data_IF_935606293242
#
_entry.id   IF_935606293242
#
_cell.length_a   1.000
_cell.length_b   1.000
_cell.length_c   1.000
_cell.angle_alpha   90.00
_cell.angle_beta   90.00
_cell.angle_gamma   90.00
#
_symmetry.space_group_name_H-M   'P 1'
#
loop_
_entity.id
_entity.type
_entity.pdbx_description
1 polymer ?
#
# COMPACT_ATOMS: atom_id res chain seq x y z
N UNK A 1 49.96 -25.65 -33.34
CA UNK A 1 50.19 -26.59 -32.65
C UNK A 1 48.97 -26.06 -31.36
N UNK A 2 47.81 -26.11 -30.99
CA UNK A 2 46.69 -26.81 -30.43
C UNK A 2 47.29 -27.05 -28.75
N UNK A 3 46.06 -27.03 -27.94
CA UNK A 3 44.94 -26.76 -28.18
C UNK A 3 43.90 -26.22 -26.66
N UNK A 4 42.99 -25.85 -26.39
CA UNK A 4 41.49 -26.11 -25.88
C UNK A 4 42.07 -26.35 -24.28
N UNK A 5 41.20 -25.94 -23.38
CA UNK A 5 40.57 -26.17 -22.11
C UNK A 5 40.22 -25.33 -21.17
N UNK A 6 38.70 -24.53 -21.42
CA UNK A 6 38.08 -24.10 -20.66
C UNK A 6 37.37 -24.95 -19.88
N UNK A 7 37.10 -25.59 -18.54
CA UNK A 7 35.88 -25.68 -17.45
C UNK A 7 35.18 -25.03 -16.97
N UNK A 8 33.69 -25.48 -17.26
CA UNK A 8 32.21 -24.07 -16.77
C UNK A 8 31.61 -25.00 -15.84
N UNK A 9 30.47 -25.00 -14.81
CA UNK A 9 30.51 -25.99 -13.75
C UNK A 9 29.06 -26.62 -14.19
N UNK A 10 28.67 -27.35 -13.45
CA UNK A 10 27.79 -28.24 -13.82
C UNK A 10 26.60 -28.12 -13.85
N UNK A 11 25.74 -28.97 -14.94
CA UNK A 11 24.16 -29.19 -15.36
C UNK A 11 23.65 -29.76 -14.48
N UNK A 12 22.83 -29.71 -13.56
CA UNK A 12 21.75 -30.58 -12.38
C UNK A 12 20.43 -31.03 -13.79
N UNK A 13 20.42 -32.22 -13.37
CA UNK A 13 19.75 -33.26 -15.01
C UNK A 13 18.33 -32.79 -14.08
N UNK A 14 17.27 -32.03 -15.27
CA UNK A 14 15.79 -31.84 -14.96
C UNK A 14 15.19 -33.13 -15.19
N UNK A 15 14.08 -33.57 -14.28
CA UNK A 15 13.55 -34.67 -14.18
C UNK A 15 11.65 -34.47 -15.00
N UNK A 16 11.51 -35.13 -16.40
CA UNK A 16 10.04 -34.92 -16.57
C UNK A 16 9.05 -35.10 -15.47
N UNK A 17 8.16 -34.18 -15.29
CA UNK A 17 6.93 -34.64 -14.79
C UNK A 17 4.95 -35.13 -15.83
N UNK A 18 4.94 -36.39 -14.85
CA UNK A 18 4.51 -37.31 -15.63
C UNK A 18 2.81 -36.65 -15.57
N UNK A 19 2.63 -36.57 -16.92
CA UNK A 19 1.07 -35.86 -17.15
C UNK A 19 0.14 -37.17 -16.69
N UNK A 20 -1.12 -36.10 -16.13
CA UNK A 20 -2.51 -36.96 -15.43
C UNK A 20 -3.43 -36.78 -16.99
N UNK A 21 -4.20 -38.01 -16.90
CA UNK A 21 -5.26 -38.27 -18.17
C UNK A 21 -6.28 -37.59 -18.07
N UNK A 22 -6.74 -36.60 -19.35
CA UNK A 22 -7.65 -36.30 -19.88
C UNK A 22 -9.09 -36.61 -18.80
N UNK A 23 -9.99 -35.96 -18.09
CA UNK A 23 -11.40 -36.73 -18.25
C UNK A 23 -12.25 -35.81 -19.93
N UNK A 24 -13.12 -37.09 -20.06
CA UNK A 24 -13.54 -36.90 -21.10
C UNK A 24 -15.36 -36.78 -20.71
N UNK A 25 -15.90 -35.75 -21.83
CA UNK A 25 -17.00 -35.02 -21.47
C UNK A 25 -18.64 -35.71 -22.11
N UNK A 26 -19.08 -36.54 -21.14
CA UNK A 26 -19.99 -37.14 -21.42
C UNK A 26 -20.97 -36.53 -21.81
N UNK A 27 -22.28 -36.32 -22.57
CA UNK A 27 -23.30 -36.09 -23.06
C UNK A 27 -24.74 -35.50 -22.46
N UNK A 28 -25.47 -34.45 -22.85
CA UNK A 28 -26.37 -34.56 -21.87
C UNK A 28 -27.74 -34.94 -22.30
N UNK A 29 -28.77 -35.11 -21.09
CA UNK A 29 -30.05 -36.59 -21.44
C UNK A 29 -30.75 -35.15 -21.09
N UNK A 30 -32.44 -35.01 -21.56
CA UNK A 30 -33.38 -34.55 -21.98
C UNK A 30 -34.44 -34.36 -20.58
N UNK A 31 -35.36 -33.15 -20.63
CA UNK A 31 -35.74 -33.64 -19.44
C UNK A 31 -36.96 -34.22 -18.99
N UNK A 32 -37.28 -34.30 -18.07
CA UNK A 32 -38.58 -35.20 -17.76
C UNK A 32 -39.63 -33.64 -17.21
N UNK A 33 -41.04 -34.52 -18.09
CA UNK A 33 -41.99 -33.67 -17.77
C UNK A 33 -42.49 -34.56 -16.36
N UNK A 34 -43.32 -33.64 -15.98
CA UNK A 34 -44.00 -33.98 -14.50
C UNK A 34 -45.44 -33.56 -14.79
N UNK A 35 -46.44 -34.36 -14.37
CA UNK A 35 -48.08 -34.18 -14.72
C UNK A 35 -48.42 -32.41 -13.89
N UNK A 36 -49.82 -32.61 -14.56
CA UNK A 36 -50.43 -31.01 -13.89
C UNK A 36 -50.45 -30.78 -12.33
N UNK A 37 -50.91 -29.92 -11.74
CA UNK A 37 -51.18 -29.92 -10.89
C UNK A 37 -52.69 -29.05 -10.97
N UNK A 38 -53.61 -29.20 -10.37
CA UNK A 38 -54.90 -28.89 -9.81
C UNK A 38 -54.95 -27.63 -9.26
N UNK A 39 -56.10 -27.32 -9.35
CA UNK A 39 -56.14 -25.48 -8.59
C UNK A 39 -56.60 -26.16 -7.06
N UNK A 40 -56.07 -26.03 -5.71
CA UNK A 40 -56.60 -26.35 -4.82
C UNK A 40 -57.34 -24.87 -4.34
N UNK A 41 -58.36 -24.71 -4.07
CA UNK A 41 -59.15 -23.58 -2.82
C UNK A 41 -58.35 -22.33 -2.07
N UNK A 42 -58.68 -20.91 -2.96
CA UNK A 42 -58.33 -19.78 -1.56
C UNK A 42 -58.56 -20.31 -0.25
N UNK A 43 -57.98 -20.37 0.54
CA UNK A 43 -58.40 -20.21 1.86
C UNK A 43 -57.20 -19.23 3.12
N UNK A 44 -57.27 -18.54 3.85
CA UNK A 44 -56.77 -17.96 5.12
C UNK A 44 -55.42 -17.35 4.99
N UNK A 45 -55.49 -16.29 5.43
CA UNK A 45 -54.16 -15.63 5.46
C UNK A 45 -54.40 -15.77 6.92
N UNK A 46 -53.06 -16.16 7.53
CA UNK A 46 -52.30 -16.05 8.84
C UNK A 46 -51.35 -14.94 8.64
N UNK A 47 -52.23 -13.67 9.32
CA UNK A 47 -51.49 -12.66 10.29
C UNK A 47 -50.12 -13.39 10.78
N UNK A 48 -49.01 -13.22 10.59
CA UNK A 48 -48.06 -13.06 10.95
C UNK A 48 -47.54 -12.01 12.10
N UNK A 49 -47.55 -11.47 13.00
CA UNK A 49 -47.19 -10.94 13.69
C UNK A 49 -45.70 -10.38 13.49
N UNK A 50 -45.42 -8.72 13.57
CA UNK A 50 -44.43 -8.55 13.03
C UNK A 50 -43.02 -8.56 14.27
N UNK A 51 -42.73 -9.40 13.97
CA UNK A 51 -41.47 -9.52 14.90
C UNK A 51 -40.76 -8.31 15.31
N UNK A 52 -40.44 -7.54 16.31
CA UNK A 52 -39.43 -6.40 16.46
C UNK A 52 -38.24 -6.82 16.34
N UNK A 53 -37.40 -6.40 15.12
CA UNK A 53 -36.30 -6.33 15.43
C UNK A 53 -35.55 -5.12 15.66
N UNK A 54 -35.31 -5.48 16.95
CA UNK A 54 -34.49 -4.20 17.81
C UNK A 54 -33.04 -3.83 16.92
N UNK A 55 -33.37 -3.01 16.31
CA UNK A 55 -32.58 -2.57 15.44
C UNK A 55 -31.50 -2.34 16.54
N UNK A 56 -30.17 -2.62 16.84
CA UNK A 56 -28.64 -2.82 17.64
C UNK A 56 -28.27 -1.61 17.13
N UNK A 57 -28.70 -0.48 18.12
CA UNK A 57 -27.79 0.84 17.80
C UNK A 57 -25.78 0.16 17.39
N UNK A 58 -26.10 0.19 15.90
CA UNK A 58 -24.37 0.23 15.58
C UNK A 58 -24.16 1.48 16.13
N UNK A 59 -23.12 1.53 16.88
CA UNK A 59 -22.16 2.38 17.41
C UNK A 59 -21.20 3.11 16.02
N UNK A 60 -21.37 4.01 16.41
CA UNK A 60 -20.50 4.87 14.60
C UNK A 60 -19.47 4.22 14.44
N UNK A 61 -19.09 3.89 13.26
CA UNK A 61 -17.86 3.36 12.82
C UNK A 61 -17.22 4.84 12.46
N UNK A 62 -15.62 4.45 12.80
CA UNK A 62 -14.92 5.89 11.90
C UNK A 62 -14.23 4.90 10.86
N UNK A 63 -13.91 5.68 9.89
CA UNK A 63 -13.17 4.86 8.63
C UNK A 63 -11.89 6.14 8.51
N UNK A 64 -11.14 5.80 8.37
CA UNK A 64 -10.00 6.84 8.28
C UNK A 64 -9.28 6.48 6.95
N UNK A 65 -9.02 7.00 5.38
CA UNK A 65 -9.27 6.35 4.00
C UNK A 65 -7.62 7.28 3.65
N UNK A 66 -6.79 6.95 3.49
CA UNK A 66 -5.21 7.66 3.65
C UNK A 66 -4.76 7.46 2.38
N UNK A 67 -4.10 7.92 1.74
CA UNK A 67 -3.36 8.30 0.26
C UNK A 67 -1.97 8.56 0.72
N UNK A 68 -1.26 7.66 1.18
CA UNK A 68 0.38 7.85 0.70
C UNK A 68 1.36 8.53 -0.15
N UNK A 69 2.44 8.85 -0.11
CA UNK A 69 3.40 9.30 -1.68
C UNK A 69 2.47 10.73 -1.39
N UNK A 70 2.44 11.66 -0.97
CA UNK A 70 1.71 13.05 -1.27
C UNK A 70 3.44 14.23 -1.14
N UNK A 71 3.97 14.59 -2.43
CA UNK A 71 4.65 15.20 -2.86
C UNK A 71 5.71 14.43 -3.30
N UNK A 72 5.73 12.93 -3.50
CA UNK A 72 6.50 12.46 -4.70
C UNK A 72 6.58 13.04 -5.96
N UNK A 73 5.38 13.20 -6.35
CA UNK A 73 5.47 13.66 -7.89
C UNK A 73 3.84 14.97 -8.01
N UNK A 74 4.28 16.03 -9.48
CA UNK A 74 2.48 16.49 -9.38
C UNK A 74 1.59 15.76 -9.95
N UNK A 75 1.84 14.66 -10.51
CA UNK A 75 0.64 13.77 -10.81
C UNK A 75 0.32 13.32 -9.55
N UNK A 76 1.05 12.72 -8.72
CA UNK A 76 0.40 12.11 -7.29
C UNK A 76 -0.23 12.85 -6.47
N UNK A 77 0.28 14.37 -6.34
CA UNK A 77 -0.56 15.72 -5.94
C UNK A 77 -1.82 15.70 -6.43
N UNK A 78 -1.36 15.87 -8.16
CA UNK A 78 -2.83 16.12 -8.40
C UNK A 78 -3.99 15.01 -8.13
N UNK A 79 -3.67 13.48 -8.56
CA UNK A 79 -4.63 12.62 -7.94
C UNK A 79 -4.96 12.77 -6.35
N UNK A 80 -4.30 13.02 -5.61
CA UNK A 80 -4.64 12.81 -4.06
C UNK A 80 -5.74 14.37 -3.68
N UNK A 81 -4.99 15.50 -4.53
CA UNK A 81 -6.33 16.73 -4.29
C UNK A 81 -7.44 15.85 -4.83
N UNK A 82 -7.57 15.98 -6.08
CA UNK A 82 -8.77 15.07 -6.95
C UNK A 82 -9.59 14.39 -5.57
N UNK A 83 -8.96 13.02 -5.33
CA UNK A 83 -9.68 11.85 -4.52
C UNK A 83 -10.16 12.49 -3.28
N UNK A 84 -9.64 13.72 -2.43
CA UNK A 84 -10.22 14.72 -1.27
C UNK A 84 -11.17 15.30 -2.10
N UNK A 85 -11.10 16.20 -2.98
CA UNK A 85 -12.42 17.27 -3.58
C UNK A 85 -13.67 16.53 -4.05
N UNK A 86 -13.37 15.22 -4.18
CA UNK A 86 -14.35 14.19 -5.00
C UNK A 86 -14.72 13.36 -4.59
N UNK A 87 -13.93 12.81 -4.24
CA UNK A 87 -14.06 11.14 -3.12
C UNK A 87 -14.40 11.14 -1.81
N UNK A 88 -14.06 10.41 -1.30
CA UNK A 88 -13.79 10.03 0.28
C UNK A 88 -12.44 10.18 1.06
N UNK A 89 -11.52 10.30 0.28
CA UNK A 89 -10.22 10.37 1.01
C UNK A 89 -10.18 11.38 2.37
N UNK A 90 -9.73 11.17 3.55
CA UNK A 90 -9.62 11.56 4.53
C UNK A 90 -8.33 12.49 5.03
N UNK A 91 -7.26 11.74 4.47
CA UNK A 91 -6.08 12.08 5.38
C UNK A 91 -4.64 11.79 3.66
N UNK A 92 -3.89 12.14 3.84
CA UNK A 92 -2.50 11.83 2.59
C UNK A 92 -1.34 12.15 3.89
N UNK A 93 -0.55 11.31 3.44
CA UNK A 93 0.84 11.31 4.05
C UNK A 93 1.92 11.84 3.11
N UNK A 94 2.44 13.19 3.67
CA UNK A 94 3.54 14.01 3.15
C UNK A 94 4.68 13.53 2.89
N UNK A 95 5.80 12.89 1.84
CA UNK A 95 6.77 12.99 1.75
C UNK A 95 7.94 14.19 1.59
N UNK A 96 8.35 14.89 2.79
CA UNK A 96 9.05 15.53 2.76
C UNK A 96 10.04 15.73 1.86
N UNK A 97 10.90 15.24 1.59
CA UNK A 97 11.77 14.80 0.74
C UNK A 97 11.21 14.50 -0.72
N UNK A 98 9.92 14.56 -1.17
CA UNK A 98 9.46 13.88 -2.13
C UNK A 98 9.45 15.52 -3.52
N UNK A 99 10.25 14.89 -4.54
CA UNK A 99 10.32 16.34 -5.88
C UNK A 99 9.63 17.41 -5.97
N UNK A 100 7.67 16.71 -5.48
CA UNK A 100 6.99 17.95 -5.46
C UNK A 100 6.61 18.02 -4.09
N UNK A 101 7.31 18.20 -3.41
CA UNK A 101 7.06 18.55 -1.86
C UNK A 101 6.11 20.22 -1.74
N UNK A 102 7.03 20.77 -2.37
CA UNK A 102 6.88 22.48 -2.20
C UNK A 102 5.04 22.51 -2.81
N UNK A 103 5.17 22.15 -3.62
CA UNK A 103 3.64 22.05 -4.46
C UNK A 103 2.50 21.41 -3.91
N UNK A 104 3.12 19.86 -3.24
CA UNK A 104 1.87 19.47 -1.91
C UNK A 104 1.81 20.15 -0.69
N UNK A 105 2.76 21.14 -0.24
CA UNK A 105 2.19 22.05 1.02
C UNK A 105 1.54 23.26 0.54
N UNK A 106 1.82 23.28 -0.57
CA UNK A 106 0.45 24.52 -1.13
C UNK A 106 -0.84 23.85 -1.43
N UNK A 107 -1.11 23.04 -1.89
CA UNK A 107 -2.07 22.24 -1.99
C UNK A 107 -2.63 21.78 -0.93
N UNK A 108 -2.00 21.18 0.34
CA UNK A 108 -2.39 21.36 1.40
C UNK A 108 -2.78 22.57 2.42
N UNK A 109 -2.10 23.53 1.84
CA UNK A 109 -2.64 25.28 2.97
C UNK A 109 -4.18 25.42 1.88
N UNK A 110 -4.33 25.19 1.09
CA UNK A 110 -5.56 25.42 -0.02
C UNK A 110 -7.03 24.33 0.61
N UNK A 111 -6.28 23.10 0.91
CA UNK A 111 -7.62 22.21 1.31
C UNK A 111 -7.23 21.74 2.68
N UNK A 112 -7.58 22.79 3.73
CA UNK A 112 -7.31 22.78 5.19
C UNK A 112 -8.18 21.58 5.92
N UNK A 113 -9.23 20.83 5.10
CA UNK A 113 -10.06 19.69 5.33
C UNK A 113 -9.65 18.19 5.70
N UNK A 114 -8.31 18.50 4.52
CA UNK A 114 -7.57 17.35 4.16
C UNK A 114 -6.13 16.98 5.37
N UNK A 115 -6.66 16.14 6.13
CA UNK A 115 -5.51 15.69 7.12
C UNK A 115 -4.24 15.31 6.59
N UNK A 116 -2.92 15.63 7.16
CA UNK A 116 -1.59 15.48 6.37
C UNK A 116 -1.23 15.10 7.66
N UNK A 117 -0.09 13.83 7.71
CA UNK A 117 0.49 13.36 7.89
C UNK A 117 2.34 13.37 7.64
N UNK A 118 3.33 12.52 8.40
CA UNK A 118 4.28 12.65 8.01
C UNK A 118 4.57 11.15 7.30
N UNK A 119 5.06 11.23 5.61
CA UNK A 119 5.42 10.02 5.55
C UNK A 119 7.09 10.26 5.37
N UNK A 120 7.66 8.86 6.67
CA UNK A 120 8.71 8.31 6.94
C UNK A 120 9.45 8.16 5.69
N UNK A 121 10.66 8.21 4.38
CA UNK A 121 11.31 7.79 3.84
C UNK A 121 12.43 7.51 3.87
N UNK A 122 12.83 6.08 4.26
CA UNK A 122 14.11 5.62 4.74
C UNK A 122 14.08 4.17 3.50
N UNK A 123 14.09 4.49 2.28
CA UNK A 123 14.19 3.85 1.55
C UNK A 123 13.86 4.12 -0.04
N UNK A 124 14.10 3.66 -1.17
CA UNK A 124 13.82 4.19 -2.45
C UNK A 124 13.28 5.96 -2.40
N UNK A 125 14.05 6.92 -1.91
CA UNK A 125 14.06 8.26 -2.27
C UNK A 125 15.62 9.16 -1.53
N UNK A 126 15.18 10.24 -1.78
CA UNK A 126 15.95 11.09 -0.98
C UNK A 126 16.97 11.02 0.43
N UNK A 127 17.50 11.53 1.04
CA UNK A 127 17.90 12.01 2.68
C UNK A 127 17.35 13.38 2.62
N UNK A 128 16.98 13.68 3.85
CA UNK A 128 16.90 15.10 4.08
C UNK A 128 18.31 15.78 4.98
N UNK A 129 18.91 14.67 5.66
CA UNK A 129 19.88 14.97 6.35
C UNK A 129 21.15 15.08 5.25
N UNK A 130 21.95 15.75 5.51
CA UNK A 130 23.40 16.25 4.47
C UNK A 130 24.20 14.21 4.34
N UNK A 131 24.89 14.48 3.99
CA UNK A 131 26.25 13.31 3.45
C UNK A 131 27.14 12.86 4.60
N UNK A 132 27.40 13.67 5.50
CA UNK A 132 28.23 14.17 6.63
C UNK A 132 27.58 13.61 7.61
N UNK A 133 26.12 13.79 7.75
CA UNK A 133 25.35 13.34 9.02
C UNK A 133 25.09 11.82 8.91
N UNK A 134 24.88 11.30 8.27
CA UNK A 134 24.22 9.88 7.79
C UNK A 134 24.91 8.98 6.50
N UNK A 135 26.45 9.13 6.45
CA UNK A 135 26.87 8.85 5.62
C UNK A 135 27.03 7.08 5.09
N UNK A 136 26.27 6.27 5.84
CA UNK A 136 26.27 4.92 6.29
C UNK A 136 24.53 4.39 4.95
N UNK A 137 23.98 5.55 5.11
CA UNK A 137 22.47 5.33 5.10
C UNK A 137 22.14 5.81 3.50
N UNK A 138 22.80 6.42 2.63
CA UNK A 138 22.64 6.94 1.64
C UNK A 138 23.98 7.00 0.31
N UNK A 139 23.53 6.92 -0.73
CA UNK A 139 24.60 6.82 -1.77
C UNK A 139 25.17 8.10 -2.19
N UNK A 140 26.28 8.46 -2.49
CA UNK A 140 27.19 9.53 -2.85
C UNK A 140 26.18 10.39 -3.77
N UNK A 141 24.96 10.15 -4.54
CA UNK A 141 23.96 10.53 -5.36
C UNK A 141 23.00 11.51 -4.13
N UNK A 142 23.04 10.77 -3.07
CA UNK A 142 22.02 11.92 -1.57
C UNK A 142 21.14 10.95 -1.66
N UNK A 143 20.56 9.32 -2.43
CA UNK A 143 19.91 8.46 -2.42
C UNK A 143 19.65 7.58 -1.28
N UNK A 144 18.36 7.36 -0.70
CA UNK A 144 18.23 5.82 -0.29
C UNK A 144 18.79 4.32 -0.98
N UNK A 145 18.88 3.50 -0.77
CA UNK A 145 19.10 2.13 -1.24
C UNK A 145 17.31 2.36 -1.78
N UNK A 146 17.82 1.73 -3.20
CA UNK A 146 16.53 1.22 -3.65
C UNK A 146 15.90 -0.31 -4.08
N UNK A 147 16.70 -1.13 -2.89
CA UNK A 147 16.36 -2.40 -2.59
C UNK A 147 15.97 -2.18 -1.00
N UNK A 148 14.72 -2.10 -0.89
CA UNK A 148 13.61 -2.28 0.26
C UNK A 148 14.26 -3.28 1.27
N UNK A 149 14.30 -4.71 0.79
CA UNK A 149 14.49 -5.80 1.80
C UNK A 149 16.10 -5.71 2.18
N UNK A 150 16.71 -5.63 1.23
CA UNK A 150 18.29 -5.18 2.10
C UNK A 150 18.61 -4.33 3.06
N UNK A 151 17.76 -2.93 2.48
CA UNK A 151 17.72 -1.49 3.62
C UNK A 151 17.36 -2.16 4.84
N UNK A 152 16.09 -3.03 4.88
CA UNK A 152 15.21 -3.22 5.89
C UNK A 152 16.45 -4.16 6.72
N UNK A 153 17.48 -5.92 6.16
CA UNK A 153 17.83 -6.37 6.53
C UNK A 153 19.46 -5.67 7.57
N UNK A 154 19.30 -4.38 6.73
CA UNK A 154 20.77 -4.03 7.12
C UNK A 154 20.44 -2.91 8.28
N UNK A 155 19.25 -2.14 8.74
CA UNK A 155 19.11 -1.52 9.45
C UNK A 155 18.75 -2.36 10.77
N UNK A 156 18.05 -3.60 10.84
CA UNK A 156 18.14 -4.44 11.55
C UNK A 156 19.07 -4.85 12.42
N UNK A 157 19.96 -5.39 11.51
CA UNK A 157 21.57 -6.20 11.45
C UNK A 157 22.58 -4.99 12.19
N UNK A 158 22.62 -3.64 11.76
CA UNK A 158 23.48 -2.97 12.04
C UNK A 158 23.17 -1.74 12.73
N UNK A 159 23.47 -2.32 13.79
CA UNK A 159 22.83 -1.22 15.47
C UNK A 159 23.69 0.30 15.26
N UNK A 160 24.59 0.35 14.18
CA UNK A 160 25.63 1.57 14.02
C UNK A 160 24.88 2.57 13.52
N UNK A 161 23.78 1.85 12.48
CA UNK A 161 22.72 2.57 11.56
C UNK A 161 21.66 3.33 12.36
N UNK A 162 21.21 3.08 13.88
CA UNK A 162 19.97 3.63 14.21
C UNK A 162 20.18 4.58 14.43
N UNK A 163 21.35 5.37 15.22
CA UNK A 163 21.70 7.09 15.38
C UNK A 163 21.85 7.63 14.12
N UNK A 164 22.03 7.10 12.95
CA UNK A 164 22.23 7.78 11.80
C UNK A 164 20.65 8.10 11.05
N UNK A 165 19.63 6.64 11.60
CA UNK A 165 18.19 6.93 11.00
C UNK A 165 17.64 7.75 12.06
N UNK A 166 17.80 7.71 13.31
CA UNK A 166 17.33 8.60 14.48
C UNK A 166 17.56 10.08 13.83
N UNK A 167 18.72 10.83 13.28
CA UNK A 167 18.98 12.19 12.53
C UNK A 167 18.34 12.15 11.27
N UNK A 168 18.48 10.99 11.12
CA UNK A 168 17.45 11.48 9.09
C UNK A 168 15.74 11.46 9.89
N UNK A 169 15.55 10.87 11.36
CA UNK A 169 13.69 11.04 11.39
C UNK A 169 13.25 11.77 11.25
N UNK A 170 14.87 12.63 12.57
CA UNK A 170 14.33 14.18 12.93
C UNK A 170 14.43 15.07 12.15
N UNK A 171 15.07 15.14 10.96
CA UNK A 171 15.46 15.95 10.21
C UNK A 171 14.02 16.37 9.14
N UNK A 172 13.48 15.20 8.92
CA UNK A 172 11.85 14.87 8.38
C UNK A 172 11.36 15.37 9.48
N UNK A 173 11.28 15.11 10.30
CA UNK A 173 9.97 15.58 11.09
C UNK A 173 10.09 17.32 11.46
N UNK A 174 11.41 17.94 11.36
CA UNK A 174 11.92 19.30 11.59
C UNK A 174 11.46 19.80 10.22
N UNK A 175 11.96 18.55 8.96
CA UNK A 175 11.22 19.97 7.51
C UNK A 175 9.60 19.76 7.02
N UNK A 176 8.69 18.73 7.76
CA UNK A 176 7.68 18.81 7.98
C UNK A 176 7.14 19.78 9.17
N UNK A 177 7.54 20.27 10.26
CA UNK A 177 7.14 21.30 11.16
C UNK A 177 7.58 22.47 10.55
N UNK A 178 8.59 22.62 9.80
CA UNK A 178 8.80 24.06 8.73
C UNK A 178 7.76 24.61 8.20
N UNK A 179 6.80 23.31 7.30
CA UNK A 179 6.45 23.92 6.78
C UNK A 179 4.26 24.54 7.15
N UNK A 180 4.70 24.50 8.35
CA UNK A 180 3.31 25.33 9.39
C UNK A 180 2.19 23.79 8.63
N UNK A 181 2.13 23.20 8.79
CA UNK A 181 1.29 22.04 8.67
C UNK A 181 0.84 21.91 10.06
N UNK A 182 -0.35 21.33 10.89
CA UNK A 182 -0.54 20.47 11.79
C UNK A 182 -0.23 18.98 11.43
N UNK A 183 0.55 18.77 12.39
CA UNK A 183 0.81 16.59 11.84
C UNK A 183 -0.37 16.21 12.08
N UNK A 184 -1.01 15.51 11.78
CA UNK A 184 -2.24 14.70 11.80
C UNK A 184 -2.07 13.07 12.07
N UNK A 185 -1.14 12.49 11.61
CA UNK A 185 -0.57 11.04 11.80
C UNK A 185 1.26 11.15 10.97
N UNK A 186 1.60 10.02 11.39
CA UNK A 186 3.03 9.44 10.96
C UNK A 186 2.73 8.27 10.49
N UNK A 187 3.23 7.46 9.14
CA UNK A 187 3.97 6.30 8.71
C UNK A 187 5.14 6.05 8.02
N UNK A 188 5.34 5.54 7.11
CA UNK A 188 6.38 5.15 6.41
C UNK A 188 6.47 4.30 5.25
N UNK A 189 7.05 4.73 4.53
CA UNK A 189 6.79 4.55 3.18
C UNK A 189 7.63 2.90 2.80
N UNK A 190 6.74 2.21 2.29
CA UNK A 190 6.72 0.35 2.22
C UNK A 190 6.82 0.17 3.96
N UNK A 191 6.17 0.64 4.19
CA UNK A 191 6.11 0.32 5.81
C UNK A 191 7.25 0.24 6.66
N UNK A 192 8.10 1.10 6.26
CA UNK A 192 9.17 1.07 7.72
C UNK A 192 9.22 2.13 8.25
N UNK A 193 9.40 1.50 9.61
CA UNK A 193 8.68 2.02 10.98
C UNK A 193 9.67 2.06 12.22
#
# INVERSE_FOLDING_TARGET
MAAAGRLAPGLAAFKPKRRSPTAELAPAAPPAIAAPITPRSEGEARQLSPETHRHRSVAARRLVINADDFGRSPAINEAIIRAHREGVLTTASLMVNGGAFAEAVALAKEHPQLGVGLHLTLACGKATCSQLEIPDLITAAHDFSDSPVAAGFRYYFNQGLRLQLAREIGAQFAKFKATGLVLDHVNGHLNFH
#
